data_IF_154507091401
#
_entry.id   IF_154507091401
#
_cell.length_a   1.000
_cell.length_b   1.000
_cell.length_c   1.000
_cell.angle_alpha   90.00
_cell.angle_beta   90.00
_cell.angle_gamma   90.00
#
_symmetry.space_group_name_H-M   'P 1'
#
loop_
_entity.id
_entity.type
_entity.pdbx_description
1 polymer ?
#
# COMPACT_ATOMS: atom_id res chain seq x y z
N UNK A 1 -6.57 -54.66 -3.10
CA UNK A 1 -6.23 -53.19 -3.21
C UNK A 1 -5.77 -52.39 -2.60
N UNK A 2 -4.61 -51.96 -2.90
CA UNK A 2 -3.16 -51.82 -2.30
C UNK A 2 -3.84 -50.63 -1.25
N UNK A 3 -3.31 -50.72 -0.15
CA UNK A 3 -3.07 -49.53 1.08
C UNK A 3 -2.67 -48.35 0.96
N UNK A 4 -2.06 -48.20 -0.41
CA UNK A 4 -1.74 -47.11 -0.37
C UNK A 4 -2.05 -46.69 -1.69
N UNK A 5 -3.31 -47.15 -2.55
CA UNK A 5 -4.45 -46.53 -3.12
C UNK A 5 -5.04 -45.69 -2.51
N UNK A 6 -5.70 -46.38 -1.09
CA UNK A 6 -6.85 -46.08 -0.42
C UNK A 6 -6.66 -44.75 0.00
N UNK A 7 -5.39 -44.59 0.68
CA UNK A 7 -4.84 -43.36 1.03
C UNK A 7 -4.69 -42.04 0.27
N UNK A 8 -4.72 -42.47 -0.77
CA UNK A 8 -4.62 -41.50 -1.96
C UNK A 8 -5.73 -40.70 -2.04
N UNK A 9 -6.91 -41.97 -2.10
CA UNK A 9 -8.23 -41.42 -2.40
C UNK A 9 -8.31 -40.65 -1.58
N UNK A 10 -8.26 -41.16 0.00
CA UNK A 10 -9.12 -40.52 1.06
C UNK A 10 -8.39 -38.68 0.97
N UNK A 11 -6.83 -38.53 0.60
CA UNK A 11 -6.39 -37.29 0.35
C UNK A 11 -6.79 -36.46 -0.60
N UNK A 12 -7.66 -37.04 -1.96
CA UNK A 12 -8.22 -36.68 -2.72
C UNK A 12 -9.48 -36.32 -2.58
N UNK A 13 -10.10 -36.80 -1.84
CA UNK A 13 -11.29 -36.64 -1.40
C UNK A 13 -11.16 -35.51 -0.33
N UNK A 14 -10.41 -35.51 0.24
CA UNK A 14 -11.08 -33.78 1.21
C UNK A 14 -10.30 -32.30 0.18
N UNK A 15 -9.84 -32.50 -0.61
CA UNK A 15 -9.30 -31.71 -1.94
C UNK A 15 -10.91 -31.06 -2.32
N UNK A 16 -10.93 -30.03 -2.71
CA UNK A 16 -11.59 -29.33 -3.32
C UNK A 16 -11.26 -29.38 -5.28
N UNK A 17 -12.08 -30.06 -5.90
CA UNK A 17 -12.29 -30.17 -7.28
C UNK A 17 -11.26 -29.20 -7.90
N UNK A 18 -11.53 -27.99 -7.93
CA UNK A 18 -10.64 -26.53 -8.87
C UNK A 18 -8.69 -27.27 -8.71
N UNK A 19 -8.92 -27.80 -7.35
CA UNK A 19 -7.16 -28.07 -7.22
C UNK A 19 -7.21 -30.16 -7.73
N UNK A 20 -8.10 -30.76 -7.89
CA UNK A 20 -7.83 -31.91 -8.46
C UNK A 20 -7.54 -32.20 -9.95
N UNK A 21 -8.76 -30.86 -10.21
CA UNK A 21 -8.55 -30.43 -12.00
C UNK A 21 -7.31 -29.85 -12.03
N UNK A 22 -6.67 -29.20 -11.38
CA UNK A 22 -5.22 -28.27 -11.72
C UNK A 22 -4.31 -30.05 -10.76
N UNK A 23 -4.19 -30.15 -10.59
CA UNK A 23 -3.25 -31.03 -10.47
C UNK A 23 -3.45 -32.37 -11.08
N UNK A 24 -4.51 -32.87 -12.04
CA UNK A 24 -4.96 -33.40 -13.20
C UNK A 24 -4.12 -32.98 -14.05
N UNK A 25 -4.15 -31.81 -13.96
CA UNK A 25 -3.32 -30.71 -15.73
C UNK A 25 -2.13 -31.16 -15.57
N UNK A 26 -1.33 -30.73 -14.20
CA UNK A 26 0.11 -30.82 -13.94
C UNK A 26 0.78 -32.43 -13.93
N UNK A 27 0.20 -32.93 -14.13
CA UNK A 27 0.99 -34.47 -14.42
C UNK A 27 1.64 -35.10 -13.90
N UNK A 28 2.57 -35.72 -13.32
CA UNK A 28 3.65 -36.05 -13.18
C UNK A 28 3.21 -36.90 -11.51
N UNK A 29 2.23 -36.88 -11.46
CA UNK A 29 1.52 -38.22 -10.34
C UNK A 29 1.83 -39.50 -10.62
N UNK A 30 2.41 -40.47 -9.68
CA UNK A 30 2.59 -41.75 -9.71
C UNK A 30 1.49 -42.66 -10.12
N UNK A 31 1.65 -43.51 -11.36
CA UNK A 31 0.41 -44.02 -11.70
C UNK A 31 -0.77 -44.69 -10.91
N UNK A 32 -0.38 -44.89 -10.28
CA UNK A 32 -1.33 -45.65 -8.80
C UNK A 32 -2.19 -44.35 -7.81
N UNK A 33 -1.39 -42.77 -7.92
CA UNK A 33 -1.68 -41.90 -7.44
C UNK A 33 -2.70 -40.87 -8.85
N UNK A 34 -2.16 -41.23 -9.74
CA UNK A 34 -3.18 -40.93 -11.32
C UNK A 34 -4.69 -41.83 -11.68
N UNK A 35 -4.50 -42.65 -11.00
CA UNK A 35 -5.41 -43.46 -11.06
C UNK A 35 -6.81 -43.50 -9.67
N UNK A 36 -6.56 -43.07 -8.53
CA UNK A 36 -6.86 -43.01 -7.76
C UNK A 36 -7.53 -41.59 -8.03
N UNK A 37 -6.88 -40.45 -8.44
CA UNK A 37 -7.68 -39.08 -8.60
C UNK A 37 -8.55 -39.14 -9.64
N UNK A 38 -8.61 -40.25 -10.68
CA UNK A 38 -9.37 -40.70 -11.83
C UNK A 38 -11.09 -40.88 -10.97
N UNK A 39 -10.36 -42.21 -10.18
CA UNK A 39 -12.05 -42.40 -9.44
C UNK A 39 -12.39 -41.55 -8.36
N UNK A 40 -11.48 -40.67 -8.31
CA UNK A 40 -12.42 -39.60 -7.03
C UNK A 40 -12.84 -38.92 -8.07
N UNK A 41 -12.47 -37.92 -9.38
CA UNK A 41 -13.10 -37.16 -10.11
C UNK A 41 -14.28 -38.17 -10.43
N UNK A 42 -14.48 -39.08 -11.32
CA UNK A 42 -15.30 -39.75 -11.69
C UNK A 42 -16.85 -40.01 -10.51
N UNK A 43 -16.30 -39.99 -9.17
CA UNK A 43 -17.42 -40.55 -8.52
C UNK A 43 -18.17 -38.66 -8.37
N UNK A 44 -17.59 -37.63 -8.45
CA UNK A 44 -18.06 -36.53 -8.05
C UNK A 44 -18.59 -35.99 -9.74
N UNK A 45 -18.93 -36.86 -10.71
CA UNK A 45 -19.41 -36.44 -11.74
C UNK A 45 -18.59 -36.08 -12.90
N UNK A 46 -17.19 -36.25 -12.95
CA UNK A 46 -16.74 -35.74 -14.13
C UNK A 46 -15.98 -37.20 -14.45
N UNK A 47 -16.25 -37.41 -15.83
CA UNK A 47 -16.06 -38.33 -16.85
C UNK A 47 -14.32 -37.42 -17.16
N UNK A 48 -13.83 -38.47 -17.53
CA UNK A 48 -12.56 -38.16 -18.65
C UNK A 48 -12.44 -37.34 -19.31
N UNK A 49 -13.93 -37.25 -20.25
CA UNK A 49 -14.22 -36.23 -21.41
C UNK A 49 -13.77 -34.88 -20.73
N UNK A 50 -15.31 -34.96 -19.61
CA UNK A 50 -15.82 -33.93 -19.02
C UNK A 50 -14.73 -33.05 -18.31
N UNK A 51 -14.24 -33.72 -17.61
CA UNK A 51 -12.98 -32.81 -16.84
C UNK A 51 -11.33 -32.28 -17.93
N UNK A 52 -11.44 -33.16 -19.46
CA UNK A 52 -11.09 -32.55 -20.09
C UNK A 52 -11.54 -31.37 -20.66
N UNK A 53 -12.91 -31.02 -20.72
CA UNK A 53 -13.83 -30.18 -21.43
C UNK A 53 -13.45 -28.78 -21.05
N UNK A 54 -13.77 -29.07 -19.70
CA UNK A 54 -14.00 -28.19 -18.67
C UNK A 54 -11.96 -27.02 -18.21
N UNK A 55 -11.28 -27.85 -18.64
CA UNK A 55 -9.81 -27.87 -18.58
C UNK A 55 -9.87 -26.73 -19.79
N UNK A 56 -10.07 -26.77 -20.84
CA UNK A 56 -10.40 -26.64 -22.14
C UNK A 56 -11.01 -24.91 -21.79
N UNK A 57 -12.33 -24.76 -21.34
CA UNK A 57 -13.17 -23.93 -20.90
C UNK A 57 -12.20 -22.92 -19.79
N UNK A 58 -11.53 -22.99 -18.79
CA UNK A 58 -11.39 -22.67 -18.24
C UNK A 58 -9.64 -22.04 -18.84
N UNK A 59 -8.95 -22.47 -19.50
CA UNK A 59 -8.09 -21.76 -20.36
C UNK A 59 -8.54 -21.19 -21.01
N UNK A 60 -9.40 -21.13 -21.75
CA UNK A 60 -9.81 -20.03 -22.54
C UNK A 60 -10.57 -18.67 -22.08
N UNK A 61 -10.86 -19.24 -20.92
CA UNK A 61 -11.28 -18.04 -19.55
C UNK A 61 -10.39 -17.25 -19.58
N UNK A 62 -9.23 -17.99 -19.14
CA UNK A 62 -8.10 -17.45 -18.41
C UNK A 62 -7.27 -16.34 -19.29
N UNK A 63 -7.18 -17.23 -20.95
CA UNK A 63 -6.58 -16.08 -21.63
C UNK A 63 -7.09 -15.02 -21.86
N UNK A 64 -8.65 -15.22 -22.14
CA UNK A 64 -9.61 -13.93 -22.29
C UNK A 64 -9.01 -12.55 -21.20
N UNK A 65 -9.48 -13.41 -19.80
CA UNK A 65 -9.04 -12.47 -18.76
C UNK A 65 -8.09 -11.44 -19.05
N UNK A 66 -7.03 -12.32 -19.28
CA UNK A 66 -5.37 -12.00 -19.08
C UNK A 66 -5.59 -11.13 -20.77
N UNK A 67 -6.17 -11.53 -21.56
CA UNK A 67 -6.00 -10.03 -22.65
C UNK A 67 -6.63 -9.14 -22.54
N UNK A 68 -7.82 -9.35 -21.99
CA UNK A 68 -8.90 -7.91 -21.04
C UNK A 68 -7.80 -7.12 -20.55
N UNK A 69 -7.07 -7.54 -19.54
CA UNK A 69 -6.30 -7.00 -19.11
C UNK A 69 -5.39 -6.22 -19.38
N UNK A 70 -4.73 -6.98 -20.38
CA UNK A 70 -3.48 -6.06 -21.50
C UNK A 70 -3.99 -5.29 -21.90
N UNK A 71 -5.22 -5.66 -22.42
CA UNK A 71 -5.72 -3.85 -23.01
C UNK A 71 -6.36 -3.13 -22.43
N UNK A 72 -6.61 -3.41 -20.81
CA UNK A 72 -6.63 -2.34 -20.25
C UNK A 72 -6.01 -1.16 -19.74
N UNK A 73 -5.37 -2.33 -19.43
CA UNK A 73 -2.99 -1.94 -18.96
C UNK A 73 -3.17 -0.67 -20.34
N UNK A 74 -3.04 -0.94 -21.70
CA UNK A 74 -2.41 -0.27 -23.11
C UNK A 74 -3.46 0.95 -22.85
N UNK A 75 -4.45 0.65 -23.07
CA UNK A 75 -5.79 1.92 -22.99
C UNK A 75 -5.29 2.94 -22.07
N UNK A 76 -4.65 2.18 -20.56
CA UNK A 76 -4.42 3.53 -19.31
C UNK A 76 -3.37 3.95 -19.85
N UNK A 77 -2.30 3.33 -20.58
CA UNK A 77 -0.92 3.71 -21.03
C UNK A 77 -0.87 5.10 -21.73
N UNK A 78 -1.77 4.43 -22.99
CA UNK A 78 -2.44 5.16 -24.18
C UNK A 78 -2.74 6.99 -23.56
N UNK A 79 -3.64 6.67 -22.97
CA UNK A 79 -4.57 7.42 -21.89
C UNK A 79 -3.58 8.49 -21.30
N UNK A 80 -2.54 8.27 -20.70
CA UNK A 80 -1.50 8.36 -20.05
C UNK A 80 -0.83 9.14 -20.77
N UNK A 81 -0.25 8.64 -21.98
CA UNK A 81 0.85 8.99 -22.93
C UNK A 81 0.23 10.69 -23.37
N UNK A 82 -1.24 10.40 -24.21
CA UNK A 82 -1.99 11.38 -23.75
C UNK A 82 -2.32 13.03 -23.22
N UNK A 83 -2.13 12.94 -21.72
CA UNK A 83 -2.23 13.12 -21.20
C UNK A 83 -1.31 14.51 -20.38
N UNK A 84 -0.03 13.32 -21.09
CA UNK A 84 1.52 13.86 -20.50
C UNK A 84 1.96 14.60 -21.78
N UNK A 85 1.26 15.02 -23.15
CA UNK A 85 1.68 16.07 -23.96
C UNK A 85 0.86 16.98 -23.66
N UNK A 86 -0.18 17.26 -22.80
CA UNK A 86 -0.96 18.48 -23.11
C UNK A 86 -0.52 19.36 -22.38
N UNK A 87 0.70 20.68 -22.76
CA UNK A 87 1.00 21.83 -22.08
C UNK A 87 0.51 22.54 -20.70
N UNK A 88 -1.22 22.32 -21.22
CA UNK A 88 -1.55 23.03 -20.14
C UNK A 88 -2.48 22.60 -19.01
N UNK A 89 -2.45 21.10 -19.41
CA UNK A 89 -2.49 20.23 -18.00
C UNK A 89 -1.05 20.36 -17.37
N UNK A 90 0.40 19.83 -17.42
CA UNK A 90 1.19 20.40 -16.96
C UNK A 90 1.17 21.67 -16.50
N UNK A 91 0.82 22.83 -17.32
CA UNK A 91 0.84 23.89 -16.43
C UNK A 91 -0.11 24.17 -15.16
N UNK A 92 -1.21 23.52 -15.28
CA UNK A 92 -2.22 23.14 -13.96
C UNK A 92 -1.45 22.28 -13.01
N UNK A 93 -1.07 21.10 -13.30
CA UNK A 93 -0.65 20.22 -12.20
C UNK A 93 0.47 21.38 -11.46
N UNK A 94 1.03 22.10 -12.41
CA UNK A 94 3.12 22.75 -11.55
C UNK A 94 1.57 23.71 -10.38
N UNK A 95 0.73 24.31 -11.45
CA UNK A 95 -0.04 25.13 -10.79
C UNK A 95 -0.80 25.16 -9.53
N UNK A 96 -1.34 23.82 -9.18
CA UNK A 96 -1.27 23.23 -7.95
C UNK A 96 -0.92 22.51 -7.30
N UNK A 97 0.84 22.13 -7.60
CA UNK A 97 2.14 21.65 -6.72
C UNK A 97 2.19 22.84 -6.17
N UNK A 98 2.54 23.89 -6.72
CA UNK A 98 3.36 25.10 -5.88
C UNK A 98 2.01 25.62 -5.09
N UNK A 99 1.21 25.58 -5.35
CA UNK A 99 0.04 25.65 -3.93
C UNK A 99 -0.19 24.66 -3.17
N UNK A 100 0.35 23.46 -3.23
CA UNK A 100 -0.06 22.16 -2.45
C UNK A 100 1.35 22.10 -1.64
N UNK A 101 2.48 22.17 -2.48
CA UNK A 101 3.85 22.02 -1.82
C UNK A 101 3.81 23.17 -0.17
N UNK A 102 4.00 24.35 -0.51
CA UNK A 102 4.19 24.65 0.85
C UNK A 102 3.36 24.28 2.07
N UNK A 103 2.12 23.99 1.34
CA UNK A 103 1.30 23.60 3.15
C UNK A 103 1.55 22.34 3.10
N UNK A 104 2.15 21.41 2.38
CA UNK A 104 3.00 19.99 3.49
C UNK A 104 4.18 20.26 3.85
N UNK A 105 5.02 21.03 3.22
CA UNK A 105 6.12 21.44 3.60
C UNK A 105 6.00 21.94 4.93
N UNK A 106 5.26 23.01 5.04
CA UNK A 106 4.93 23.22 6.19
C UNK A 106 4.76 22.72 7.87
N UNK A 107 3.96 21.88 7.42
CA UNK A 107 3.46 20.77 8.16
C UNK A 107 4.77 19.62 8.19
N UNK A 108 5.49 19.38 7.43
CA UNK A 108 6.55 18.67 7.65
C UNK A 108 8.17 19.17 8.34
N UNK A 109 7.99 20.62 8.16
CA UNK A 109 8.98 21.67 8.74
C UNK A 109 8.48 20.94 10.30
N UNK A 110 6.96 21.27 10.54
CA UNK A 110 6.60 21.28 12.06
C UNK A 110 6.52 20.24 12.52
N UNK A 111 6.78 19.17 11.57
CA UNK A 111 6.88 17.41 12.20
C UNK A 111 8.24 17.12 12.82
N UNK A 112 9.46 18.16 12.17
CA UNK A 112 11.06 17.73 12.23
C UNK A 112 11.01 17.85 14.07
N UNK A 113 10.41 18.51 14.90
CA UNK A 113 10.80 18.43 16.32
C UNK A 113 10.58 16.69 16.86
N UNK A 114 9.30 16.22 15.98
CA UNK A 114 9.34 14.79 16.49
C UNK A 114 10.45 13.97 15.86
N UNK A 115 11.02 13.86 14.48
CA UNK A 115 12.00 13.42 14.09
C UNK A 115 13.30 13.64 15.01
N UNK A 116 13.52 14.47 15.62
CA UNK A 116 14.70 15.39 16.64
C UNK A 116 14.67 14.36 17.72
N UNK A 117 13.21 13.72 18.18
CA UNK A 117 13.53 13.15 19.40
C UNK A 117 13.86 11.81 19.35
N UNK A 118 13.46 10.86 18.18
CA UNK A 118 14.15 9.75 17.50
C UNK A 118 15.71 9.85 17.49
N UNK A 119 15.99 11.11 16.96
CA UNK A 119 17.64 11.09 16.95
C UNK A 119 18.51 10.98 18.10
N UNK A 120 17.84 11.91 18.73
CA UNK A 120 18.27 11.86 20.23
C UNK A 120 18.17 10.27 21.06
N UNK A 121 17.04 10.14 20.85
CA UNK A 121 16.93 8.52 21.86
C UNK A 121 18.13 7.58 21.39
N UNK A 122 18.23 7.50 19.58
CA UNK A 122 19.07 6.53 18.64
C UNK A 122 20.68 6.95 19.25
N UNK A 123 20.91 8.48 19.79
CA UNK A 123 22.06 8.65 19.80
C UNK A 123 22.60 8.00 21.14
N UNK A 124 21.65 8.42 22.13
CA UNK A 124 21.97 7.70 23.38
C UNK A 124 22.44 6.71 23.71
N UNK A 125 21.43 5.97 22.90
CA UNK A 125 21.39 4.65 22.54
C UNK A 125 22.43 3.96 22.52
N UNK A 126 23.25 4.29 21.25
CA UNK A 126 24.89 4.47 20.86
C UNK A 126 26.13 4.64 21.83
N UNK A 127 25.28 5.64 23.00
CA UNK A 127 26.63 6.04 23.74
C UNK A 127 26.45 4.95 24.81
N UNK A 128 25.54 3.79 24.99
CA UNK A 128 25.49 2.96 25.97
C UNK A 128 23.94 3.12 27.08
N UNK A 129 23.50 4.36 26.56
CA UNK A 129 22.77 4.94 27.47
C UNK A 129 21.81 4.01 27.47
N UNK A 130 21.03 2.91 28.52
CA UNK A 130 19.61 2.40 28.05
C UNK A 130 18.29 3.49 28.62
N UNK A 131 17.51 4.14 27.26
CA UNK A 131 16.44 4.95 27.66
C UNK A 131 15.19 4.08 27.84
N UNK A 132 15.08 3.23 28.09
CA UNK A 132 13.84 2.40 28.26
C UNK A 132 13.14 2.66 29.90
N UNK A 133 11.61 2.65 29.84
CA UNK A 133 11.04 3.54 30.91
C UNK A 133 11.16 2.77 32.46
N UNK A 134 11.72 1.39 32.60
CA UNK A 134 12.06 0.62 33.53
C UNK A 134 13.42 0.82 34.11
N UNK A 135 14.47 1.60 33.33
CA UNK A 135 15.56 2.14 33.75
C UNK A 135 16.19 3.50 33.85
N UNK A 136 15.51 4.47 34.30
CA UNK A 136 16.04 5.77 34.60
C UNK A 136 17.41 6.18 35.33
N UNK A 137 18.64 5.72 35.25
CA UNK A 137 19.39 5.42 35.74
C UNK A 137 20.32 6.81 34.83
N UNK A 138 20.97 7.50 35.59
CA UNK A 138 21.91 8.89 35.02
C UNK A 138 22.94 8.01 34.61
N UNK A 139 23.14 8.76 33.01
CA UNK A 139 24.27 7.98 32.58
C UNK A 139 25.31 8.75 32.50
N UNK A 140 26.19 8.76 32.23
CA UNK A 140 27.72 9.88 32.57
C UNK A 140 28.58 9.56 30.98
N UNK A 141 28.41 9.80 30.01
CA UNK A 141 28.88 10.02 29.12
C UNK A 141 30.22 11.65 29.77
N UNK A 142 31.47 11.18 29.57
CA UNK A 142 32.49 12.45 29.58
C UNK A 142 31.88 13.30 31.11
N UNK A 143 31.89 12.81 32.16
CA UNK A 143 31.27 13.65 33.14
C UNK A 143 30.19 14.21 33.03
N UNK A 144 29.55 14.06 32.44
CA UNK A 144 27.91 14.88 31.80
C UNK A 144 26.81 13.93 31.97
N UNK A 145 25.89 14.08 32.93
CA UNK A 145 24.48 13.73 32.69
C UNK A 145 23.91 13.93 31.40
N UNK A 146 23.75 12.38 30.55
CA UNK A 146 23.13 12.78 29.16
C UNK A 146 22.10 11.55 29.35
N UNK A 147 21.07 11.46 30.59
CA UNK A 147 20.22 10.86 31.23
C UNK A 147 19.60 12.54 31.52
N UNK A 148 20.20 13.14 31.95
CA UNK A 148 19.14 14.30 32.30
C UNK A 148 19.22 15.10 31.14
N UNK A 149 19.92 14.87 30.20
CA UNK A 149 20.14 15.82 28.99
C UNK A 149 19.48 15.66 28.11
N UNK A 150 18.76 14.11 27.94
CA UNK A 150 18.15 12.95 27.06
C UNK A 150 16.29 13.71 27.59
N UNK A 151 16.65 13.25 29.04
CA UNK A 151 14.92 13.60 29.67
C UNK A 151 14.75 14.89 29.24
N UNK A 152 15.29 15.98 29.62
CA UNK A 152 15.32 17.29 29.31
C UNK A 152 14.79 17.51 27.86
N UNK A 153 15.51 17.11 26.43
CA UNK A 153 15.41 17.30 25.57
C UNK A 153 13.89 16.13 25.13
N UNK A 154 13.80 15.57 25.82
CA UNK A 154 12.60 14.26 25.49
C UNK A 154 11.20 15.29 26.00
N UNK A 155 11.38 15.91 27.14
CA UNK A 155 10.02 16.24 28.03
C UNK A 155 9.69 17.66 26.92
N UNK A 156 11.04 18.58 26.55
CA UNK A 156 10.74 19.79 25.65
C UNK A 156 10.26 19.74 24.53
N UNK A 157 11.11 18.82 23.96
CA UNK A 157 10.54 18.65 22.75
C UNK A 157 9.38 18.01 22.28
N UNK A 158 9.14 16.91 23.07
CA UNK A 158 8.07 16.12 22.76
C UNK A 158 6.79 16.93 23.45
N UNK A 159 6.49 17.87 24.52
CA UNK A 159 5.37 18.71 24.58
C UNK A 159 5.53 19.90 23.36
N UNK A 160 6.80 20.69 23.19
CA UNK A 160 7.03 21.45 21.96
C UNK A 160 6.05 20.66 20.53
N UNK A 161 6.86 19.40 20.07
CA UNK A 161 6.36 18.89 19.23
C UNK A 161 5.43 18.11 19.79
N UNK A 162 4.34 18.13 20.83
CA UNK A 162 2.97 17.44 20.80
C UNK A 162 2.05 18.71 20.29
N UNK A 163 2.57 19.87 21.08
CA UNK A 163 1.39 21.07 21.15
C UNK A 163 1.91 21.71 19.52
N UNK A 164 2.61 20.97 18.89
CA UNK A 164 3.26 21.64 17.10
C UNK A 164 2.07 21.22 16.61
N UNK A 165 1.79 19.87 16.37
CA UNK A 165 0.58 19.62 14.84
C UNK A 165 -0.69 20.50 15.62
N UNK A 166 -1.80 20.93 17.09
CA UNK A 166 -2.28 21.47 17.64
C UNK A 166 -2.11 22.80 17.15
N UNK A 167 -1.37 23.30 17.41
CA UNK A 167 -0.84 24.55 16.97
C UNK A 167 -1.03 25.03 15.68
N UNK A 168 -0.27 24.20 14.90
CA UNK A 168 -0.20 24.25 13.54
C UNK A 168 -1.63 23.86 12.81
N UNK A 169 -2.15 23.51 13.62
CA UNK A 169 -3.71 23.05 12.83
C UNK A 169 -4.56 24.86 13.02
N UNK A 170 -4.35 25.07 14.52
CA UNK A 170 -5.19 26.21 15.01
C UNK A 170 -4.44 27.86 13.91
N UNK A 171 -3.19 27.61 13.74
CA UNK A 171 -2.74 28.67 12.93
C UNK A 171 -3.23 28.40 11.36
N UNK A 172 -3.40 27.18 11.18
CA UNK A 172 -4.03 27.06 9.84
C UNK A 172 -5.32 27.19 9.72
N UNK A 173 -6.18 26.94 10.38
CA UNK A 173 -7.60 27.37 10.91
C UNK A 173 -7.76 29.01 10.96
N UNK A 174 -6.85 29.82 11.28
CA UNK A 174 -6.46 31.33 11.77
C UNK A 174 -6.62 31.72 10.17
N UNK A 175 -5.12 31.17 9.61
CA UNK A 175 -5.02 30.97 8.25
C UNK A 175 -5.84 31.63 7.23
N UNK A 176 -7.08 29.97 7.41
CA UNK A 176 -8.35 29.94 6.21
C UNK A 176 -9.43 31.24 6.82
N UNK A 177 -9.06 31.57 8.00
CA UNK A 177 -10.16 32.87 8.22
C UNK A 177 -9.61 33.93 7.96
N UNK A 178 -8.25 34.35 7.51
CA UNK A 178 -7.65 35.34 6.95
C UNK A 178 -8.30 35.63 5.48
N UNK A 179 -8.28 36.97 5.46
CA UNK A 179 -8.03 37.33 3.37
C UNK A 179 -7.48 36.47 3.03
N UNK A 180 -6.05 35.94 3.32
CA UNK A 180 -5.46 35.79 2.39
C UNK A 180 -5.81 34.07 2.31
N UNK A 181 -5.97 33.56 3.02
CA UNK A 181 -6.61 31.98 2.90
C UNK A 181 -8.15 32.07 2.36
N UNK A 182 -9.20 32.77 2.59
CA UNK A 182 -10.12 32.68 1.56
C UNK A 182 -10.02 32.93 0.37
N UNK A 183 -8.75 34.06 -0.34
CA UNK A 183 -8.61 33.89 -1.15
C UNK A 183 -7.46 32.67 -2.08
N UNK A 184 -6.76 32.09 -1.00
CA UNK A 184 -6.04 31.11 -1.35
C UNK A 184 -7.35 29.49 -1.52
N UNK A 185 -8.58 29.83 -0.97
CA UNK A 185 -9.50 28.75 -1.13
C UNK A 185 -10.54 28.83 -2.61
N UNK A 186 -10.49 29.93 -2.88
CA UNK A 186 -11.01 30.66 -3.79
C UNK A 186 -10.36 30.27 -5.05
N UNK A 187 -8.53 30.68 -5.38
CA UNK A 187 -7.97 30.02 -6.13
C UNK A 187 -7.52 28.75 -6.63
N UNK A 188 -7.81 27.41 -5.33
CA UNK A 188 -8.12 26.52 -5.29
C UNK A 188 -8.98 25.90 -6.22
N UNK A 189 -10.32 26.56 -5.34
CA UNK A 189 -11.82 25.96 -6.39
C UNK A 189 -11.78 26.41 -7.97
N UNK A 190 -11.20 27.64 -8.05
CA UNK A 190 -10.95 28.18 -9.97
C UNK A 190 -10.40 26.92 -10.39
N UNK A 191 -9.07 26.81 -9.92
CA UNK A 191 -8.24 25.66 -10.31
C UNK A 191 -9.15 24.36 -10.52
N UNK A 192 -9.56 23.88 -9.29
CA UNK A 192 -10.32 22.35 -9.60
C UNK A 192 -12.05 22.65 -10.41
N UNK A 193 -12.80 23.95 -10.46
CA UNK A 193 -13.60 24.20 -11.53
C UNK A 193 -13.31 24.56 -13.47
N UNK A 194 -12.05 24.99 -12.98
CA UNK A 194 -11.66 24.99 -14.43
C UNK A 194 -10.63 23.48 -14.80
N UNK A 195 -10.33 22.70 -14.18
CA UNK A 195 -10.44 21.48 -14.64
C UNK A 195 -11.37 20.78 -14.68
N UNK A 196 -12.54 20.93 -13.97
CA UNK A 196 -13.81 20.10 -14.35
C UNK A 196 -14.46 20.23 -15.73
N UNK A 197 -14.48 21.67 -15.97
CA UNK A 197 -14.84 22.58 -17.27
C UNK A 197 -14.15 21.56 -18.13
N UNK A 198 -13.12 21.92 -17.85
CA UNK A 198 -12.25 21.45 -20.05
C UNK A 198 -11.95 19.58 -19.26
N UNK A 199 -12.19 19.14 -18.38
CA UNK A 199 -12.72 17.70 -18.43
C UNK A 199 -13.94 17.41 -19.07
N UNK A 200 -15.06 18.01 -18.99
CA UNK A 200 -16.66 17.74 -19.67
C UNK A 200 -16.33 18.36 -21.09
N UNK A 201 -15.43 19.17 -21.69
CA UNK A 201 -15.31 19.96 -23.10
C UNK A 201 -14.76 18.98 -23.86
N UNK A 202 -13.75 17.94 -22.96
CA UNK A 202 -12.75 17.29 -23.80
C UNK A 202 -13.40 15.74 -24.31
N UNK A 203 -15.14 15.78 -23.85
CA UNK A 203 -15.83 14.15 -23.63
C UNK A 203 -16.46 14.34 -24.89
#
# INVERSE_FOLDING_TARGET
MDTRRRSFIEQFDAMPTNLLLHRYKQGGLVPEAAAALLDVLESRGYSREKADEQLQLAETAAIEKAVAKLEATERARARAARLSVDPVLKRLRVLLWSIVVPVVMFFVLLAIPLLGNFIVIEGASRLGCNLGENAVHPCFVLGHDMGSFVYGYLVDIFVLGAFNPVFSAELFVKFLQSTAGILWMLGIAAIILAWRIRRHSLC
#
